data_IF_293663804804
#
_entry.id   IF_293663804804
#
_cell.length_a   1.000
_cell.length_b   1.000
_cell.length_c   1.000
_cell.angle_alpha   90.00
_cell.angle_beta   90.00
_cell.angle_gamma   90.00
#
_symmetry.space_group_name_H-M   'P 1'
#
loop_
_entity.id
_entity.type
_entity.pdbx_description
1 polymer ?
#
# COMPACT_ATOMS: atom_id res chain seq x y z
N UNK A 1 13.96 -19.88 -31.56
CA UNK A 1 13.30 -18.64 -31.54
C UNK A 1 14.39 -17.67 -32.32
N UNK A 2 14.03 -16.68 -32.80
CA UNK A 2 14.33 -15.61 -33.95
C UNK A 2 15.03 -14.65 -32.74
N UNK A 3 16.16 -13.72 -33.27
CA UNK A 3 16.96 -12.71 -32.02
C UNK A 3 15.71 -11.80 -31.81
N UNK A 4 14.62 -11.82 -32.77
CA UNK A 4 13.56 -10.07 -32.29
C UNK A 4 12.91 -11.04 -31.25
N UNK A 5 12.48 -12.39 -31.51
CA UNK A 5 11.71 -13.07 -30.00
C UNK A 5 12.48 -13.12 -28.81
N UNK A 6 13.49 -12.70 -28.80
CA UNK A 6 14.57 -12.92 -27.74
C UNK A 6 14.98 -11.54 -26.80
N UNK A 7 14.78 -10.63 -27.72
CA UNK A 7 14.65 -9.48 -27.33
C UNK A 7 13.15 -8.86 -26.70
N UNK A 8 12.40 -9.03 -27.82
CA UNK A 8 10.80 -8.75 -27.11
C UNK A 8 10.58 -9.48 -25.63
N UNK A 9 11.44 -10.38 -25.58
CA UNK A 9 11.00 -11.51 -24.38
C UNK A 9 11.67 -11.11 -23.56
N UNK A 10 13.09 -10.42 -23.37
CA UNK A 10 13.67 -10.16 -22.31
C UNK A 10 13.13 -8.27 -21.90
N UNK A 11 12.02 -7.35 -22.78
CA UNK A 11 11.74 -6.28 -22.78
C UNK A 11 10.36 -6.83 -22.01
N UNK A 12 9.67 -7.67 -22.09
CA UNK A 12 8.24 -8.52 -21.65
C UNK A 12 8.46 -8.68 -20.60
N UNK A 13 9.61 -8.98 -20.10
CA UNK A 13 9.88 -9.35 -18.73
C UNK A 13 10.14 -8.01 -17.82
N UNK A 14 11.16 -7.44 -18.13
CA UNK A 14 11.47 -5.70 -17.53
C UNK A 14 10.15 -5.06 -17.45
N UNK A 15 8.83 -5.17 -18.15
CA UNK A 15 7.67 -4.40 -18.53
C UNK A 15 6.39 -5.32 -17.11
N UNK A 16 7.01 -7.10 -17.08
CA UNK A 16 6.17 -7.77 -16.13
C UNK A 16 6.72 -6.80 -14.69
N UNK A 17 8.08 -6.78 -14.17
CA UNK A 17 8.90 -6.12 -13.15
C UNK A 17 7.66 -4.87 -12.61
N UNK A 18 8.13 -4.37 -13.59
CA UNK A 18 7.29 -2.48 -13.41
C UNK A 18 6.24 -2.87 -13.01
N UNK A 19 5.47 -3.72 -13.51
CA UNK A 19 3.71 -3.56 -13.10
C UNK A 19 4.00 -4.56 -11.59
N UNK A 20 4.42 -5.35 -11.45
CA UNK A 20 4.23 -5.87 -10.29
C UNK A 20 4.78 -5.46 -8.96
N UNK A 21 6.11 -4.69 -9.33
CA UNK A 21 6.31 -3.27 -8.44
C UNK A 21 5.31 -2.74 -8.02
N UNK A 22 4.52 -1.83 -9.42
CA UNK A 22 3.56 -0.70 -9.11
C UNK A 22 2.61 -1.89 -8.39
N UNK A 23 2.08 -2.66 -8.86
CA UNK A 23 1.03 -3.50 -7.74
C UNK A 23 1.37 -3.60 -6.07
N UNK A 24 2.23 -4.00 -6.32
CA UNK A 24 2.65 -4.15 -4.41
C UNK A 24 2.48 -2.74 -4.30
N UNK A 25 3.11 -1.48 -4.36
CA UNK A 25 3.26 -0.24 -3.99
C UNK A 25 1.66 0.13 -4.04
N UNK A 26 0.45 0.18 -4.99
CA UNK A 26 -0.83 -0.21 -4.73
C UNK A 26 -1.48 -0.16 -3.61
N UNK A 27 -1.31 -1.85 -3.43
CA UNK A 27 -1.88 -2.83 -2.63
C UNK A 27 -0.63 -2.25 -1.13
N UNK A 28 0.11 -1.77 -1.53
CA UNK A 28 1.01 -1.46 0.39
C UNK A 28 0.24 0.05 0.32
N UNK A 29 0.04 1.01 -0.59
CA UNK A 29 -1.09 2.02 0.12
C UNK A 29 -2.32 2.07 0.37
N UNK A 30 -2.73 1.04 0.01
CA UNK A 30 -4.21 0.84 0.16
C UNK A 30 -4.57 0.36 1.75
N UNK A 31 -4.24 -0.32 2.18
CA UNK A 31 -3.50 -1.06 3.62
C UNK A 31 -2.82 -0.10 4.25
N UNK A 32 -2.07 1.22 4.04
CA UNK A 32 -1.58 1.56 4.77
C UNK A 32 -2.76 2.93 5.00
N UNK A 33 -3.41 3.25 4.32
CA UNK A 33 -4.52 3.88 4.09
C UNK A 33 -6.25 3.71 5.49
N UNK A 34 -5.94 2.07 5.44
CA UNK A 34 -6.99 1.53 6.13
C UNK A 34 -6.47 1.82 7.73
N UNK A 35 -4.80 1.56 7.73
CA UNK A 35 -4.65 1.55 8.61
C UNK A 35 -4.37 3.22 9.80
N UNK A 36 -4.31 4.09 8.68
CA UNK A 36 -4.62 5.14 8.94
C UNK A 36 -5.63 5.70 9.54
N UNK A 37 -6.93 5.16 8.79
CA UNK A 37 -7.87 5.43 8.66
C UNK A 37 -8.73 5.60 10.10
N UNK A 38 -8.14 4.06 10.70
CA UNK A 38 -8.30 3.37 11.86
C UNK A 38 -7.89 4.35 13.52
N UNK A 39 -6.45 4.21 12.95
CA UNK A 39 -6.18 4.93 13.98
C UNK A 39 -6.16 6.63 14.18
N UNK A 40 -7.14 7.24 13.04
CA UNK A 40 -7.58 8.98 12.95
C UNK A 40 -9.16 8.87 13.48
N UNK A 41 -9.76 7.37 13.48
CA UNK A 41 -10.98 7.34 13.97
C UNK A 41 -10.79 6.93 14.88
N UNK A 42 -10.51 6.32 15.87
CA UNK A 42 -10.09 6.01 17.47
C UNK A 42 -9.51 7.39 18.32
N UNK A 43 -8.24 8.15 17.17
CA UNK A 43 -8.26 9.33 17.91
C UNK A 43 -8.73 10.03 18.03
N UNK A 44 -9.75 10.30 17.19
CA UNK A 44 -11.10 11.40 17.36
C UNK A 44 -11.93 10.94 18.44
N UNK A 45 -12.15 9.54 18.46
CA UNK A 45 -13.17 8.96 19.94
C UNK A 45 -12.42 9.07 20.69
N UNK A 46 -11.39 9.12 21.02
CA UNK A 46 -10.40 9.39 22.09
C UNK A 46 -10.74 10.58 22.56
N UNK A 47 -10.29 11.92 21.55
CA UNK A 47 -10.40 13.61 21.90
C UNK A 47 -11.99 13.83 22.15
N UNK A 48 -12.79 13.20 21.62
CA UNK A 48 -14.29 13.62 21.71
C UNK A 48 -14.67 12.54 22.96
N UNK A 49 -14.51 11.88 23.37
CA UNK A 49 -14.40 10.98 24.87
C UNK A 49 -13.50 12.24 25.73
N UNK A 50 -12.54 12.21 25.99
CA UNK A 50 -11.88 13.49 26.82
C UNK A 50 -12.76 15.20 27.14
N UNK A 51 -13.66 15.18 25.57
CA UNK A 51 -14.38 16.85 25.92
C UNK A 51 -15.63 15.92 26.64
N UNK A 52 -16.19 15.23 26.06
CA UNK A 52 -17.63 14.40 26.53
C UNK A 52 -17.08 14.42 28.69
N UNK A 53 -15.92 13.87 29.00
CA UNK A 53 -15.76 13.89 30.06
C UNK A 53 -16.26 15.36 30.85
N UNK A 54 -15.60 16.19 30.33
CA UNK A 54 -15.32 17.73 30.71
C UNK A 54 -16.60 18.12 30.41
N UNK A 55 -17.88 18.17 29.63
CA UNK A 55 -19.29 18.67 29.55
C UNK A 55 -19.95 17.76 30.70
N UNK A 56 -19.89 16.28 30.91
CA UNK A 56 -20.58 15.71 31.91
C UNK A 56 -19.81 16.07 33.31
N UNK A 57 -18.81 16.53 33.54
CA UNK A 57 -18.87 17.09 34.70
C UNK A 57 -18.80 18.87 35.37
N UNK A 58 -18.88 19.16 34.06
CA UNK A 58 -19.13 20.55 34.04
C UNK A 58 -20.86 20.47 34.00
N UNK A 59 -21.41 20.22 33.57
CA UNK A 59 -22.98 19.59 33.96
C UNK A 59 -23.57 19.45 35.21
N UNK A 60 -22.78 18.12 35.67
CA UNK A 60 -23.34 17.97 37.16
C UNK A 60 -22.19 19.09 38.38
N UNK A 61 -21.49 19.37 37.98
CA UNK A 61 -21.24 20.89 38.87
C UNK A 61 -22.10 21.99 39.13
N UNK A 62 -23.03 22.38 37.54
CA UNK A 62 -23.85 22.97 37.81
C UNK A 62 -25.16 22.66 38.25
N UNK A 63 -25.61 21.45 38.11
CA UNK A 63 -26.50 20.65 38.55
C UNK A 63 -26.26 21.08 40.43
N UNK A 64 -25.32 20.40 41.08
CA UNK A 64 -25.35 20.85 42.32
C UNK A 64 -25.28 22.60 42.87
N UNK A 65 -24.74 23.55 41.79
CA UNK A 65 -25.62 25.42 42.09
C UNK A 65 -26.49 25.21 41.93
N UNK A 66 -27.76 24.67 41.79
CA UNK A 66 -29.30 24.72 42.11
C UNK A 66 -29.16 24.49 43.42
N UNK A 67 -28.80 23.28 44.68
CA UNK A 67 -29.23 23.14 45.54
C UNK A 67 -28.82 23.97 46.37
N UNK A 68 -27.26 24.54 46.18
CA UNK A 68 -26.72 25.20 46.98
C UNK A 68 -26.79 26.95 47.01
N UNK A 69 -27.54 27.35 45.83
CA UNK A 69 -27.94 28.54 45.83
C UNK A 69 -28.76 29.07 47.18
N UNK A 70 -28.15 29.93 47.86
CA UNK A 70 -29.13 31.32 49.33
C UNK A 70 -30.10 31.87 48.63
N UNK A 71 -30.34 32.44 47.10
CA UNK A 71 -31.42 32.77 46.83
C UNK A 71 -32.23 32.62 45.79
N UNK A 72 -33.59 33.33 45.61
CA UNK A 72 -34.63 32.85 44.68
C UNK A 72 -33.87 33.37 43.26
N UNK A 73 -32.89 34.51 42.91
CA UNK A 73 -32.31 34.72 42.03
C UNK A 73 -31.24 34.35 41.55
N UNK A 74 -30.51 33.45 41.92
CA UNK A 74 -29.25 32.36 42.70
C UNK A 74 -29.93 31.51 41.83
N UNK A 75 -30.80 30.47 42.53
CA UNK A 75 -31.25 29.13 41.67
C UNK A 75 -31.94 29.24 40.67
N UNK A 76 -32.47 30.37 40.33
CA UNK A 76 -33.17 31.02 38.51
C UNK A 76 -32.14 31.05 38.00
N UNK A 77 -30.66 31.97 37.98
CA UNK A 77 -29.54 31.85 36.99
C UNK A 77 -28.62 30.80 37.16
N UNK A 78 -28.90 29.68 38.27
CA UNK A 78 -28.49 28.42 38.41
C UNK A 78 -29.39 27.28 37.21
N UNK A 79 -30.42 27.48 37.11
CA UNK A 79 -31.72 26.86 36.36
C UNK A 79 -31.26 27.00 34.81
N UNK A 80 -30.87 28.35 35.10
CA UNK A 80 -30.81 28.66 33.46
C UNK A 80 -29.32 28.29 32.79
N UNK A 81 -28.36 28.11 33.48
CA UNK A 81 -26.80 27.64 33.38
C UNK A 81 -26.91 25.96 33.12
N UNK A 82 -27.80 25.40 33.97
CA UNK A 82 -27.88 24.08 33.70
C UNK A 82 -28.90 23.79 32.57
N UNK A 83 -29.51 24.09 32.14
CA UNK A 83 -30.23 24.33 31.08
C UNK A 83 -29.45 24.30 29.76
N UNK A 84 -28.89 25.26 30.07
CA UNK A 84 -27.70 26.00 28.64
C UNK A 84 -26.90 24.99 28.23
N UNK A 85 -26.13 24.12 29.56
CA UNK A 85 -25.09 22.71 29.69
C UNK A 85 -25.44 21.70 28.99
N UNK A 86 -26.99 21.59 29.59
CA UNK A 86 -27.71 20.39 28.88
C UNK A 86 -27.86 20.31 27.41
N UNK A 87 -28.39 21.44 27.04
CA UNK A 87 -27.97 21.94 25.68
C UNK A 87 -26.83 21.47 24.49
N UNK A 88 -25.94 22.35 25.47
CA UNK A 88 -24.26 21.92 24.69
C UNK A 88 -23.84 20.54 24.77
N UNK A 89 -24.43 19.85 25.97
CA UNK A 89 -24.21 18.24 25.91
C UNK A 89 -25.05 17.78 24.61
N UNK A 90 -25.49 17.90 24.70
CA UNK A 90 -27.23 17.22 23.87
C UNK A 90 -26.58 17.52 22.65
N UNK A 91 -25.93 18.56 21.90
CA UNK A 91 -26.04 19.14 20.77
C UNK A 91 -24.10 18.30 20.32
N UNK A 92 -23.27 18.11 21.44
CA UNK A 92 -21.85 17.43 21.33
C UNK A 92 -22.63 16.24 20.94
N UNK A 93 -23.38 15.22 21.90
CA UNK A 93 -23.77 14.42 21.38
C UNK A 93 -24.51 13.67 20.45
N UNK A 94 -25.33 14.91 19.52
CA UNK A 94 -25.80 14.82 18.68
C UNK A 94 -24.62 15.09 16.85
N UNK A 95 -23.88 15.73 17.28
CA UNK A 95 -22.92 15.63 16.23
C UNK A 95 -21.69 14.56 16.05
N UNK A 96 -21.52 14.16 17.29
CA UNK A 96 -20.55 12.78 17.45
C UNK A 96 -21.26 11.46 16.75
N UNK A 97 -20.52 11.55 15.64
CA UNK A 97 -21.12 10.19 14.11
C UNK A 97 -20.29 8.90 15.29
N UNK A 98 -21.37 7.78 15.08
CA UNK A 98 -21.37 6.89 14.97
C UNK A 98 -20.80 5.57 14.21
N UNK A 99 -19.79 4.93 13.86
CA UNK A 99 -19.45 4.13 12.91
C UNK A 99 -19.56 2.81 13.31
N UNK A 100 -19.70 1.47 12.87
CA UNK A 100 -19.16 0.14 13.01
C UNK A 100 -18.15 0.14 12.74
N UNK A 101 -18.11 -0.72 14.20
CA UNK A 101 -16.58 -1.54 15.17
C UNK A 101 -15.97 -0.42 16.22
N UNK A 102 -16.98 0.70 16.50
CA UNK A 102 -17.19 1.85 17.98
C UNK A 102 -17.01 0.35 19.25
N UNK A 103 -16.61 1.22 19.86
CA UNK A 103 -16.24 0.31 21.13
C UNK A 103 -17.96 0.70 21.71
N UNK A 104 -18.39 -1.15 22.01
CA UNK A 104 -19.75 -0.96 22.91
C UNK A 104 -19.79 0.22 23.96
N UNK A 105 -18.86 0.43 24.75
CA UNK A 105 -18.83 1.56 25.86
C UNK A 105 -19.16 2.45 25.43
N UNK A 106 -19.05 2.79 23.69
CA UNK A 106 -19.56 4.12 23.25
C UNK A 106 -21.03 4.70 23.47
N UNK A 107 -21.87 3.22 23.05
CA UNK A 107 -23.48 3.70 23.04
C UNK A 107 -24.08 3.65 24.26
N UNK A 108 -23.37 2.76 25.75
CA UNK A 108 -23.90 2.77 26.46
C UNK A 108 -23.73 4.45 27.73
N UNK A 109 -22.13 5.13 27.42
CA UNK A 109 -22.01 6.06 28.02
C UNK A 109 -23.05 7.30 27.06
N UNK A 110 -23.41 6.99 25.56
CA UNK A 110 -23.86 8.21 25.07
C UNK A 110 -25.72 8.04 25.68
N UNK A 111 -26.07 6.67 26.06
CA UNK A 111 -27.78 6.61 26.44
C UNK A 111 -27.02 7.40 27.98
N UNK A 112 -25.97 7.10 28.84
CA UNK A 112 -25.99 7.40 30.38
C UNK A 112 -25.95 8.82 29.93
N UNK A 113 -25.12 9.65 29.14
CA UNK A 113 -25.02 11.01 28.84
C UNK A 113 -25.98 11.64 28.63
N UNK A 114 -27.12 11.59 27.83
CA UNK A 114 -28.65 11.71 27.40
C UNK A 114 -29.53 11.43 28.63
N UNK A 115 -29.45 10.53 29.63
CA UNK A 115 -29.85 10.60 31.00
C UNK A 115 -29.50 11.44 31.73
N UNK A 116 -28.64 12.29 31.84
CA UNK A 116 -27.87 13.73 32.36
C UNK A 116 -28.55 14.46 31.94
N UNK A 117 -28.74 14.48 30.51
CA UNK A 117 -29.32 15.74 30.12
C UNK A 117 -30.63 15.86 30.29
N UNK A 118 -31.53 15.25 30.01
CA UNK A 118 -33.15 15.05 30.49
C UNK A 118 -33.22 15.29 31.83
N UNK A 119 -32.09 14.86 32.53
CA UNK A 119 -32.36 15.17 34.48
C UNK A 119 -31.64 16.39 34.75
N UNK A 120 -31.12 16.90 33.92
CA UNK A 120 -30.51 18.74 33.70
C UNK A 120 -31.54 19.41 33.61
N UNK A 121 -32.34 18.96 32.14
CA UNK A 121 -33.45 19.93 32.04
C UNK A 121 -34.72 19.74 32.78
N UNK A 122 -35.25 18.68 33.55
CA UNK A 122 -35.95 18.26 34.39
C UNK A 122 -35.66 19.00 36.04
N UNK A 123 -34.48 19.30 36.10
CA UNK A 123 -34.03 19.73 37.80
C UNK A 123 -34.34 21.38 36.98
N UNK A 124 -33.69 22.08 35.96
CA UNK A 124 -33.98 23.50 35.96
C UNK A 124 -35.41 23.90 35.65
N UNK A 125 -36.18 23.21 35.02
CA UNK A 125 -37.78 23.50 34.95
C UNK A 125 -38.23 23.17 36.24
N UNK A 126 -37.84 22.36 36.85
CA UNK A 126 -38.38 22.15 38.82
C UNK A 126 -37.94 23.39 39.28
N UNK A 127 -36.80 23.65 39.40
CA UNK A 127 -36.05 24.85 40.15
C UNK A 127 -37.38 26.64 39.60
N UNK A 128 -37.24 26.33 38.54
CA UNK A 128 -38.19 27.34 37.79
C UNK A 128 -39.41 27.54 38.24
N UNK A 129 -39.96 26.52 38.87
CA UNK A 129 -41.51 26.30 38.85
C UNK A 129 -41.81 25.93 40.22
N UNK A 130 -41.10 25.69 41.04
CA UNK A 130 -41.17 25.36 42.39
C UNK A 130 -39.96 25.58 43.52
N UNK A 131 -38.74 25.30 43.18
CA UNK A 131 -38.02 26.49 43.52
C UNK A 131 -36.24 24.98 43.89
N UNK A 132 -35.63 25.34 44.67
CA UNK A 132 -34.35 24.55 44.65
C UNK A 132 -34.64 23.31 46.00
N UNK A 133 -35.67 23.83 46.85
CA UNK A 133 -35.82 22.89 47.93
C UNK A 133 -36.46 21.39 47.17
N UNK A 134 -37.62 21.70 46.33
CA UNK A 134 -38.10 20.64 45.48
C UNK A 134 -37.17 20.07 44.68
N UNK A 135 -36.65 20.79 43.92
CA UNK A 135 -35.58 20.40 42.94
C UNK A 135 -34.30 19.33 43.66
N UNK A 136 -33.86 19.83 44.89
CA UNK A 136 -33.29 18.81 45.41
C UNK A 136 -33.72 17.78 45.97
N UNK A 137 -34.85 17.47 46.54
CA UNK A 137 -35.66 16.52 47.06
C UNK A 137 -35.75 15.69 45.87
N UNK A 138 -35.95 15.77 44.67
CA UNK A 138 -36.09 15.33 43.78
C UNK A 138 -34.72 14.65 43.14
N UNK A 139 -33.45 15.79 43.05
CA UNK A 139 -32.27 15.30 42.09
C UNK A 139 -31.10 14.93 42.98
N UNK A 140 -31.26 15.55 44.89
CA UNK A 140 -30.12 14.89 45.04
C UNK A 140 -30.29 13.81 46.27
N UNK A 141 -30.37 12.51 45.22
CA UNK A 141 -30.86 11.63 45.75
C UNK A 141 -29.15 10.20 45.50
N UNK A 142 -28.86 9.10 46.55
CA UNK A 142 -27.55 8.69 46.27
C UNK A 142 -27.71 8.13 45.17
N UNK A 143 -29.10 7.46 44.46
CA UNK A 143 -28.78 6.34 43.64
C UNK A 143 -28.34 7.17 42.04
N UNK A 144 -29.07 8.82 42.09
CA UNK A 144 -28.24 9.53 40.70
C UNK A 144 -27.02 9.83 41.31
N UNK A 145 -26.00 10.07 42.30
CA UNK A 145 -24.88 10.39 42.65
C UNK A 145 -24.07 8.86 42.14
N UNK A 146 -24.12 8.06 42.24
CA UNK A 146 -23.58 6.76 41.97
C UNK A 146 -24.16 6.49 40.41
N UNK A 147 -25.31 6.83 39.97
CA UNK A 147 -24.99 6.64 38.15
C UNK A 147 -24.26 7.95 37.74
N UNK A 148 -24.28 8.82 38.26
CA UNK A 148 -23.23 10.28 37.78
C UNK A 148 -21.78 9.51 37.97
N UNK A 149 -21.30 9.09 39.17
CA UNK A 149 -20.09 8.60 39.41
C UNK A 149 -19.47 7.29 38.24
N UNK A 150 -20.62 6.47 38.27
CA UNK A 150 -20.52 5.32 37.07
C UNK A 150 -20.71 5.81 35.77
N UNK A 151 -21.06 6.71 35.60
CA UNK A 151 -20.95 7.69 33.90
C UNK A 151 -19.30 7.98 33.58
N UNK A 152 -18.72 8.66 34.93
CA UNK A 152 -17.66 8.98 34.65
C UNK A 152 -16.94 8.08 34.63
N UNK A 153 -16.51 6.76 35.55
CA UNK A 153 -16.01 5.42 35.09
C UNK A 153 -15.56 5.05 33.76
N UNK A 154 -17.07 4.75 33.43
CA UNK A 154 -17.23 4.06 32.09
C UNK A 154 -16.58 5.24 30.91
N UNK A 155 -16.84 6.51 31.05
CA UNK A 155 -16.10 7.67 30.08
C UNK A 155 -14.23 7.49 29.89
N UNK A 156 -13.58 6.89 31.20
CA UNK A 156 -12.36 6.62 31.15
C UNK A 156 -12.02 5.20 30.94
N UNK A 157 -13.17 4.36 31.21
CA UNK A 157 -12.61 2.95 30.55
C UNK A 157 -12.78 3.23 29.01
N UNK A 158 -13.96 4.19 28.23
CA UNK A 158 -14.31 3.97 26.90
C UNK A 158 -12.95 4.70 26.39
N UNK A 159 -12.67 5.94 26.97
CA UNK A 159 -11.54 6.96 26.32
C UNK A 159 -9.86 5.96 26.54
N UNK A 160 -9.48 5.29 27.92
CA UNK A 160 -8.88 3.88 27.73
C UNK A 160 -8.71 3.17 26.86
N UNK A 161 -10.01 2.68 26.58
CA UNK A 161 -10.41 1.25 25.56
C UNK A 161 -10.25 1.96 24.21
N UNK A 162 -9.94 3.31 23.52
CA UNK A 162 -9.77 4.29 22.83
C UNK A 162 -8.13 3.75 22.86
N UNK A 163 -7.04 4.61 23.35
CA UNK A 163 -5.96 4.50 23.53
C UNK A 163 -5.17 3.00 23.06
N UNK A 164 -5.62 2.07 24.01
CA UNK A 164 -5.64 0.37 23.66
C UNK A 164 -5.78 0.65 22.00
N UNK A 165 -6.61 0.80 21.41
CA UNK A 165 -6.63 0.50 20.16
C UNK A 165 -5.57 1.19 19.27
N UNK A 166 -5.50 2.61 19.54
CA UNK A 166 -4.38 3.29 19.17
C UNK A 166 -3.15 3.05 19.19
N UNK A 167 -2.45 2.55 20.32
CA UNK A 167 -1.50 1.64 20.63
C UNK A 167 -1.22 0.15 19.75
N UNK A 168 -2.15 0.08 19.93
CA UNK A 168 -1.90 -1.50 18.64
C UNK A 168 -2.21 -0.94 17.14
N UNK A 169 -2.79 0.33 16.78
CA UNK A 169 -2.70 0.60 15.81
C UNK A 169 -1.65 1.04 15.26
N UNK A 170 -0.90 1.87 16.16
CA UNK A 170 1.02 2.29 15.92
C UNK A 170 1.60 0.98 15.71
N UNK A 171 1.66 -0.20 16.88
CA UNK A 171 2.39 -1.01 16.75
C UNK A 171 2.08 -2.12 15.51
N UNK A 172 0.90 -1.88 14.64
CA UNK A 172 0.78 -2.88 13.24
C UNK A 172 0.97 -1.79 12.81
N UNK A 173 1.59 -0.70 12.41
CA UNK A 173 1.56 0.14 11.43
C UNK A 173 3.22 0.14 11.29
N UNK A 174 4.41 -0.02 12.83
CA UNK A 174 5.55 -0.17 12.71
C UNK A 174 6.00 -1.90 11.89
N UNK A 175 5.19 -2.64 12.19
CA UNK A 175 5.27 -4.01 11.91
C UNK A 175 4.65 -4.33 10.62
N UNK A 176 4.16 -3.48 10.08
CA UNK A 176 3.88 -3.54 8.61
C UNK A 176 4.60 -2.70 7.80
N UNK A 177 5.43 -0.87 8.41
CA UNK A 177 6.44 -1.04 7.37
C UNK A 177 7.52 -1.90 7.23
N UNK A 178 8.25 -2.25 8.84
CA UNK A 178 9.53 -3.38 8.72
C UNK A 178 8.72 -4.39 7.78
N UNK A 179 7.70 -4.98 7.42
CA UNK A 179 7.89 -6.00 6.85
C UNK A 179 7.61 -5.72 5.20
N UNK A 180 7.17 -4.90 4.91
CA UNK A 180 6.72 -4.20 3.65
C UNK A 180 8.20 -3.37 2.99
N UNK A 181 8.93 -3.26 3.57
CA UNK A 181 10.38 -2.79 3.60
C UNK A 181 11.18 -3.66 3.12
N UNK A 182 11.16 -4.74 3.64
CA UNK A 182 11.69 -6.60 3.68
C UNK A 182 11.27 -6.55 1.93
N UNK A 183 10.15 -6.68 1.85
CA UNK A 183 9.42 -7.51 0.78
C UNK A 183 9.71 -6.35 -0.34
N UNK A 184 9.60 -5.15 -0.30
CA UNK A 184 10.10 -4.49 -1.21
C UNK A 184 11.35 -4.77 -1.88
N UNK A 185 12.24 -5.02 -0.82
CA UNK A 185 13.73 -4.84 -1.36
C UNK A 185 13.79 -6.45 -1.81
N UNK A 186 13.69 -7.28 -1.25
CA UNK A 186 13.63 -9.03 -2.00
C UNK A 186 12.91 -8.98 -3.48
N UNK A 187 11.88 -8.19 -3.50
CA UNK A 187 11.02 -8.44 -4.49
C UNK A 187 11.72 -7.40 -5.93
N UNK A 188 12.33 -6.71 -5.82
CA UNK A 188 13.50 -5.34 -6.08
C UNK A 188 14.66 -6.58 -6.28
N UNK A 189 15.43 -6.82 -5.55
CA UNK A 189 16.68 -7.72 -5.67
C UNK A 189 16.46 -8.89 -6.64
N UNK A 190 15.51 -9.77 -6.50
CA UNK A 190 15.34 -10.86 -7.06
C UNK A 190 15.07 -10.96 -8.27
N UNK A 191 13.92 -9.20 -8.90
CA UNK A 191 13.95 -9.38 -10.15
C UNK A 191 14.75 -8.79 -10.73
N UNK A 192 15.82 -7.78 -10.28
CA UNK A 192 17.03 -7.09 -10.79
C UNK A 192 17.64 -8.56 -11.27
N UNK A 193 18.10 -9.38 -10.50
CA UNK A 193 19.20 -10.37 -10.42
C UNK A 193 18.40 -11.44 -11.63
N UNK A 194 17.41 -12.03 -11.59
CA UNK A 194 16.88 -12.29 -12.55
C UNK A 194 16.91 -12.24 -14.21
N UNK A 195 16.53 -10.51 -13.87
CA UNK A 195 16.26 -9.89 -15.43
C UNK A 195 17.99 -9.85 -15.55
N UNK A 196 18.91 -9.44 -14.95
CA UNK A 196 20.06 -9.29 -15.48
C UNK A 196 20.63 -10.56 -15.94
N UNK A 197 20.48 -11.97 -14.78
CA UNK A 197 21.13 -12.93 -15.09
C UNK A 197 20.52 -13.64 -16.69
N UNK A 198 19.49 -13.58 -16.81
CA UNK A 198 18.81 -14.12 -18.13
C UNK A 198 19.24 -12.48 -19.12
N UNK A 199 19.22 -11.82 -18.74
CA UNK A 199 19.68 -10.95 -20.34
C UNK A 199 21.02 -11.19 -20.65
N UNK A 200 21.82 -11.19 -19.47
CA UNK A 200 23.47 -11.34 -20.36
C UNK A 200 23.25 -12.55 -20.59
N UNK A 201 22.60 -13.24 -20.34
CA UNK A 201 22.67 -15.04 -21.05
C UNK A 201 21.93 -15.16 -22.16
N UNK A 202 21.24 -14.52 -21.96
CA UNK A 202 20.57 -14.21 -23.61
C UNK A 202 21.48 -13.59 -24.69
N UNK A 203 22.17 -12.25 -24.27
CA UNK A 203 22.64 -11.42 -24.80
C UNK A 203 24.29 -12.19 -25.65
N UNK A 204 25.17 -13.02 -24.36
CA UNK A 204 25.92 -13.47 -24.83
C UNK A 204 26.09 -14.78 -25.42
N UNK A 205 25.33 -15.84 -24.93
CA UNK A 205 25.26 -17.36 -25.55
C UNK A 205 24.16 -17.37 -26.20
N UNK A 206 23.31 -16.84 -26.30
CA UNK A 206 21.91 -16.72 -27.52
C UNK A 206 22.14 -15.79 -28.57
N UNK A 207 22.63 -14.83 -28.59
CA UNK A 207 22.88 -14.09 -29.81
C UNK A 207 24.29 -13.75 -29.91
N UNK A 208 24.87 -13.32 -29.46
CA UNK A 208 26.90 -12.53 -29.63
C UNK A 208 27.63 -13.76 -29.70
N UNK A 209 27.76 -15.12 -28.74
CA UNK A 209 28.67 -15.90 -29.62
C UNK A 209 28.14 -16.75 -30.85
N UNK A 210 26.93 -16.93 -31.04
CA UNK A 210 26.55 -17.40 -32.39
C UNK A 210 26.86 -16.76 -33.63
N UNK A 211 26.70 -15.07 -33.34
CA UNK A 211 26.89 -14.63 -34.57
C UNK A 211 28.42 -14.68 -34.60
N UNK A 212 28.80 -14.11 -33.34
CA UNK A 212 30.98 -14.49 -33.56
C UNK A 212 31.25 -15.64 -34.60
N UNK A 213 30.39 -16.77 -34.19
CA UNK A 213 31.12 -17.75 -35.06
C UNK A 213 30.60 -17.84 -36.11
N UNK A 214 30.18 -17.53 -36.84
CA UNK A 214 29.40 -16.90 -38.06
C UNK A 214 30.08 -16.43 -38.43
N UNK A 215 30.63 -14.99 -38.15
CA UNK A 215 31.26 -13.83 -38.64
C UNK A 215 32.78 -14.68 -38.56
N UNK A 216 33.32 -15.40 -37.90
CA UNK A 216 35.21 -16.36 -38.15
C UNK A 216 34.62 -17.33 -39.07
N UNK A 217 33.72 -17.91 -39.28
CA UNK A 217 33.63 -18.64 -40.50
C UNK A 217 33.52 -18.14 -41.49
N UNK A 218 32.75 -17.30 -41.83
CA UNK A 218 32.60 -16.32 -42.68
C UNK A 218 34.09 -15.51 -43.51
N UNK A 219 35.01 -15.01 -42.41
CA UNK A 219 36.46 -14.69 -42.96
C UNK A 219 37.05 -15.65 -43.20
N UNK A 220 37.47 -17.02 -42.11
CA UNK A 220 38.25 -18.05 -42.76
C UNK A 220 37.46 -17.96 -44.82
N UNK A 221 36.48 -18.54 -45.21
CA UNK A 221 35.68 -18.58 -45.61
C UNK A 221 36.35 -17.68 -47.35
N UNK A 222 35.92 -16.17 -46.66
CA UNK A 222 36.71 -15.30 -47.57
C UNK A 222 38.31 -15.33 -47.98
N UNK A 223 38.99 -15.69 -47.20
CA UNK A 223 40.92 -16.17 -46.98
C UNK A 223 40.90 -17.33 -47.79
N UNK A 224 39.92 -18.33 -48.61
CA UNK A 224 39.81 -19.42 -49.13
C UNK A 224 40.14 -20.54 -48.52
N UNK A 225 39.90 -20.61 -47.13
CA UNK A 225 39.56 -21.57 -46.36
C UNK A 225 38.31 -23.12 -46.37
N UNK A 226 38.06 -23.14 -47.80
CA UNK A 226 36.76 -23.95 -48.27
C UNK A 226 36.69 -25.39 -47.76
N UNK A 227 37.38 -25.60 -46.70
CA UNK A 227 37.42 -26.97 -46.02
C UNK A 227 36.57 -26.69 -44.44
N UNK A 228 36.42 -25.27 -44.48
CA UNK A 228 35.39 -24.64 -42.76
C UNK A 228 34.56 -25.55 -42.89
N UNK A 229 34.38 -26.39 -42.10
CA UNK A 229 32.60 -27.16 -40.98
C UNK A 229 31.73 -25.99 -40.93
N UNK A 230 30.85 -26.34 -41.36
CA UNK A 230 29.12 -25.45 -41.34
C UNK A 230 28.35 -26.43 -40.36
N UNK A 231 28.10 -26.02 -39.52
CA UNK A 231 27.36 -26.51 -38.69
C UNK A 231 25.56 -26.96 -39.18
N UNK A 232 25.32 -28.30 -39.46
CA UNK A 232 23.62 -28.76 -39.46
C UNK A 232 22.89 -27.18 -39.60
N UNK A 233 21.80 -26.84 -39.99
CA UNK A 233 20.82 -26.47 -40.19
C UNK A 233 20.27 -26.41 -38.87
N UNK A 234 20.22 -25.11 -38.25
CA UNK A 234 19.53 -24.58 -36.84
C UNK A 234 18.30 -23.92 -37.10
N UNK A 235 17.23 -24.22 -36.35
CA UNK A 235 16.15 -23.02 -36.73
C UNK A 235 16.23 -21.33 -36.21
N UNK A 236 15.64 -20.29 -37.14
CA UNK A 236 16.05 -19.12 -36.92
C UNK A 236 16.99 -18.27 -37.34
N UNK A 237 17.06 -17.11 -37.02
CA UNK A 237 17.70 -16.31 -37.83
C UNK A 237 19.20 -16.72 -37.79
N UNK A 238 19.64 -16.67 -36.76
CA UNK A 238 21.10 -17.09 -36.88
C UNK A 238 21.26 -18.76 -37.67
N UNK A 239 20.46 -19.28 -37.72
CA UNK A 239 20.31 -21.02 -38.54
C UNK A 239 20.60 -20.44 -40.19
N UNK A 240 19.07 -19.67 -40.24
CA UNK A 240 18.84 -18.92 -41.68
C UNK A 240 20.65 -18.50 -42.39
N UNK A 241 21.44 -17.49 -41.43
CA UNK A 241 22.40 -17.38 -42.11
C UNK A 241 23.72 -18.39 -41.74
N UNK A 242 24.00 -19.30 -41.12
CA UNK A 242 24.36 -20.34 -41.43
C UNK A 242 24.04 -21.66 -42.74
N UNK A 243 22.80 -21.44 -43.09
CA UNK A 243 22.38 -22.51 -44.33
C UNK A 243 23.00 -21.39 -45.58
N UNK A 244 22.45 -20.04 -45.33
CA UNK A 244 23.43 -18.64 -46.25
C UNK A 244 24.43 -18.91 -46.71
N UNK A 245 25.39 -19.09 -45.46
CA UNK A 245 27.01 -18.87 -45.69
C UNK A 245 27.38 -20.67 -46.23
N UNK A 246 26.51 -21.59 -46.00
CA UNK A 246 26.80 -22.73 -46.67
C UNK A 246 26.84 -23.07 -48.23
N UNK A 247 25.67 -22.35 -48.82
CA UNK A 247 25.98 -21.87 -50.02
C UNK A 247 26.77 -21.20 -50.55
N UNK A 248 27.11 -20.07 -50.16
CA UNK A 248 28.28 -19.11 -50.52
C UNK A 248 29.85 -19.78 -50.52
N UNK A 249 30.23 -20.78 -49.89
CA UNK A 249 31.71 -21.51 -49.47
C UNK A 249 30.73 -22.54 -50.76
N UNK A 250 30.09 -22.89 -50.85
CA UNK A 250 30.22 -24.24 -51.85
C UNK A 250 30.28 -23.34 -53.09
N UNK A 251 29.63 -22.46 -53.63
CA UNK A 251 30.36 -21.55 -55.12
C UNK A 251 31.36 -21.03 -54.85
N UNK A 252 31.89 -20.39 -53.85
CA UNK A 252 33.10 -19.85 -53.84
C UNK A 252 33.89 -20.69 -54.19
N UNK A 253 34.16 -22.13 -53.70
CA UNK A 253 35.00 -23.58 -53.89
C UNK A 253 35.23 -23.69 -55.06
N UNK A 254 33.49 -24.16 -55.77
CA UNK A 254 33.49 -24.25 -57.41
C UNK A 254 34.11 -23.04 -58.32
N UNK A 255 34.04 -22.01 -58.32
CA UNK A 255 34.75 -21.05 -58.79
C UNK A 255 36.14 -20.69 -58.33
N UNK A 256 36.81 -21.38 -57.65
CA UNK A 256 37.69 -21.41 -57.06
C UNK A 256 38.59 -22.44 -58.43
N UNK A 257 37.67 -24.09 -58.10
CA UNK A 257 38.16 -25.12 -58.78
C UNK A 257 38.20 -24.93 -60.18
N UNK A 258 36.90 -23.70 -60.60
CA UNK A 258 37.38 -23.62 -62.11
C UNK A 258 38.28 -22.88 -62.80
N UNK A 259 38.33 -21.72 -61.83
CA UNK A 259 39.21 -20.95 -62.37
C UNK A 259 40.83 -21.09 -62.17
N UNK A 260 41.11 -22.51 -61.19
CA UNK A 260 42.30 -23.10 -61.32
C UNK A 260 42.63 -24.24 -62.54
N UNK A 261 41.45 -24.69 -62.88
CA UNK A 261 41.19 -25.72 -64.01
C UNK A 261 41.68 -24.75 -65.20
N UNK A 262 41.14 -23.78 -65.88
CA UNK A 262 41.25 -22.85 -66.61
C UNK A 262 42.89 -22.23 -66.58
N UNK A 263 43.51 -21.53 -65.73
CA UNK A 263 44.83 -21.61 -65.18
C UNK A 263 45.93 -22.75 -65.96
N UNK A 264 45.26 -23.64 -65.41
CA UNK A 264 45.83 -25.42 -65.81
C UNK A 264 46.31 -25.35 -67.17
N UNK A 265 44.36 -25.38 -67.73
CA UNK A 265 44.59 -25.13 -69.25
C UNK A 265 45.34 -24.11 -70.22
N UNK A 266 45.50 -23.21 -69.69
CA UNK A 266 45.99 -21.91 -70.46
C UNK A 266 47.58 -22.38 -70.03
N UNK A 267 48.23 -22.51 -69.15
CA UNK A 267 49.85 -22.84 -68.99
C UNK A 267 49.64 -24.20 -69.87
N UNK A 268 49.34 -25.20 -69.98
CA UNK A 268 49.35 -26.19 -71.16
C UNK A 268 49.45 -26.09 -72.35
N UNK A 269 48.42 -24.89 -72.57
CA UNK A 269 48.40 -24.65 -74.11
C UNK A 269 49.52 -23.61 -74.58
N UNK A 270 49.60 -22.71 -73.39
CA UNK A 270 51.92 -22.01 -73.56
C UNK A 270 52.92 -22.93 -74.04
N UNK A 271 53.25 -24.00 -73.41
CA UNK A 271 53.78 -25.18 -73.48
C UNK A 271 53.55 -25.28 -74.20
N UNK A 272 52.67 -26.12 -74.87
CA UNK A 272 52.37 -26.42 -76.58
C UNK A 272 52.86 -25.29 -77.83
N UNK A 273 52.98 -24.38 -77.22
CA UNK A 273 53.11 -22.80 -78.55
C UNK A 273 54.59 -23.05 -78.25
N UNK A 274 55.54 -23.14 -77.13
CA UNK A 274 57.11 -22.93 -77.10
C UNK A 274 57.56 -24.06 -77.58
N UNK A 275 57.16 -25.21 -77.39
CA UNK A 275 58.29 -26.58 -77.92
C UNK A 275 57.83 -26.17 -79.50
#
# INVERSE_FOLDING_TARGET
MTIKAKILCLVAAFALLAVIITALSLKTMGDYNRIIADYRHNAENAFRGERLNRLVATNVIEIRGIYLSQSRDEELSQAVRVSQRAIELEAFLNAWPQSAGDLPELALVREKSRQLVNGGQYLAKITRERGRFVAQDIGDKPEYRASREALQVRIDTMVSGFDAKLASSQAQLKKFEEKRQIQFLMTAASGILILLGGSLWIAIDAIAAPLARVRESMVRISEGAYDTEIPAASRGEIGELWTALGILKSRAAEAERLSREQLQEEHKLRELVLD
#
